data_IF_112996200927
#
_entry.id   IF_112996200927
#
_cell.length_a   1.000
_cell.length_b   1.000
_cell.length_c   1.000
_cell.angle_alpha   90.00
_cell.angle_beta   90.00
_cell.angle_gamma   90.00
#
_symmetry.space_group_name_H-M   'P 1'
#
loop_
_entity.id
_entity.type
_entity.pdbx_description
1 polymer ?
#
# COMPACT_ATOMS: atom_id res chain seq x y z
N UNK A 1 0.26 -16.32 -7.51
CA UNK A 1 -0.19 -15.27 -6.35
C UNK A 1 0.96 -14.43 -6.75
N UNK A 2 0.92 -13.14 -6.59
CA UNK A 2 2.23 -11.92 -6.66
C UNK A 2 2.98 -12.23 -5.72
N UNK A 3 4.72 -12.13 -5.92
CA UNK A 3 5.53 -11.63 -5.24
C UNK A 3 5.55 -10.73 -4.48
N UNK A 4 5.64 -10.17 -3.44
CA UNK A 4 6.10 -8.73 -2.80
C UNK A 4 7.41 -8.48 -2.81
N UNK A 5 7.17 -7.24 -2.92
CA UNK A 5 8.60 -6.28 -3.13
C UNK A 5 8.42 -5.19 -1.98
N UNK A 6 8.92 -5.28 -0.94
CA UNK A 6 8.71 -4.40 0.30
C UNK A 6 10.28 -3.45 0.12
N UNK A 7 9.35 -2.19 0.45
CA UNK A 7 10.51 -1.40 0.11
C UNK A 7 11.05 -1.05 1.96
N UNK A 8 11.95 -0.24 2.30
CA UNK A 8 12.66 -0.25 3.25
C UNK A 8 11.69 1.18 4.02
N UNK A 9 10.96 2.18 3.09
CA UNK A 9 10.23 2.63 3.39
C UNK A 9 9.15 2.72 4.00
N UNK A 10 8.17 1.45 3.10
CA UNK A 10 6.99 0.53 3.52
C UNK A 10 7.05 -0.12 4.56
N UNK A 11 8.12 -0.37 4.97
CA UNK A 11 8.40 -1.48 6.07
C UNK A 11 8.37 -0.68 7.57
N UNK A 12 9.25 0.75 7.10
CA UNK A 12 9.42 1.52 8.31
C UNK A 12 7.90 1.93 8.59
N UNK A 13 7.44 2.13 7.92
CA UNK A 13 5.45 3.01 7.99
C UNK A 13 4.77 1.52 8.42
N UNK A 14 4.86 0.01 7.68
CA UNK A 14 4.47 -0.41 8.81
C UNK A 14 4.85 -1.11 9.99
N UNK A 15 5.41 -0.98 10.29
CA UNK A 15 6.58 -0.93 11.52
C UNK A 15 5.75 0.13 12.45
N UNK A 16 6.12 1.36 12.06
CA UNK A 16 5.13 2.45 13.29
C UNK A 16 3.24 1.62 13.38
N UNK A 17 2.88 1.12 12.02
CA UNK A 17 1.66 0.76 12.60
C UNK A 17 1.61 -0.70 12.99
N UNK A 18 2.12 -1.35 13.02
CA UNK A 18 2.34 -2.09 13.97
C UNK A 18 2.37 -2.06 15.40
N UNK A 19 3.18 -1.16 15.64
CA UNK A 19 3.68 -0.47 16.77
C UNK A 19 2.17 0.31 17.60
N UNK A 20 1.83 0.67 16.65
CA UNK A 20 -0.24 1.54 16.85
C UNK A 20 -0.69 0.20 17.02
N UNK A 21 -1.18 -0.33 16.67
CA UNK A 21 -1.94 -1.59 16.18
C UNK A 21 -1.85 -3.35 16.64
N UNK A 22 -0.79 -3.48 18.06
CA UNK A 22 -0.64 -4.71 18.26
C UNK A 22 -1.08 -5.74 17.84
N UNK A 23 -2.27 -5.98 18.15
CA UNK A 23 -3.78 -7.09 18.61
C UNK A 23 -3.65 -7.13 16.88
N UNK A 24 -3.65 -6.04 16.15
CA UNK A 24 -4.47 -6.47 14.33
C UNK A 24 -3.03 -6.72 13.95
N UNK A 25 -1.68 -7.48 14.46
CA UNK A 25 -0.32 -7.88 13.53
C UNK A 25 -1.16 -8.59 12.39
N UNK A 26 -1.15 -10.12 13.11
CA UNK A 26 -1.77 -10.95 12.03
C UNK A 26 -2.49 -10.48 10.64
N UNK A 27 -4.06 -9.76 11.06
CA UNK A 27 -4.47 -9.42 10.34
C UNK A 27 -3.82 -8.25 9.28
N UNK A 28 -3.04 -7.15 9.50
CA UNK A 28 -2.57 -6.36 8.78
C UNK A 28 -1.46 -7.06 8.12
N UNK A 29 -0.74 -7.92 8.36
CA UNK A 29 0.19 -9.17 7.42
C UNK A 29 -0.49 -9.75 6.54
N UNK A 30 -1.60 -10.66 7.47
CA UNK A 30 -2.83 -11.56 6.10
C UNK A 30 -4.02 -10.74 4.64
N UNK A 31 -3.79 -9.55 5.42
CA UNK A 31 -4.73 -8.39 4.39
C UNK A 31 -3.39 -8.26 3.15
N UNK A 32 -2.05 -7.74 3.97
CA UNK A 32 -1.30 -7.48 2.69
C UNK A 32 -0.72 -8.48 2.04
N UNK A 33 -0.43 -9.86 2.54
CA UNK A 33 -0.35 -11.15 1.55
C UNK A 33 -1.05 -11.38 0.77
N UNK A 34 -2.54 -10.98 0.79
CA UNK A 34 -4.25 -11.24 0.46
C UNK A 34 -4.00 -10.65 -0.90
N UNK A 35 -3.58 -9.11 -0.86
CA UNK A 35 -3.78 -8.27 -2.05
C UNK A 35 -2.94 -8.62 -3.36
N UNK A 36 -4.33 -8.51 -3.99
CA UNK A 36 -4.18 -8.59 -5.52
C UNK A 36 -4.55 -7.78 -6.73
N UNK A 37 -4.54 -7.78 -7.66
CA UNK A 37 -4.72 -6.65 -8.97
C UNK A 37 -6.36 -6.53 -8.93
N UNK A 38 -6.99 -7.31 -8.91
CA UNK A 38 -8.16 -7.45 -9.11
C UNK A 38 -9.12 -6.61 -7.68
N UNK A 39 -8.37 -6.70 -6.34
CA UNK A 39 -8.97 -6.47 -5.02
C UNK A 39 -8.48 -4.68 -4.81
N UNK A 40 -9.46 -3.96 -4.27
CA UNK A 40 -9.73 -2.78 -4.12
C UNK A 40 -9.75 -2.16 -4.83
N UNK A 41 -9.68 -0.75 -4.53
CA UNK A 41 -10.57 0.47 -5.28
C UNK A 41 -9.29 0.95 -6.62
N UNK A 42 -9.09 1.02 -7.73
CA UNK A 42 -8.04 1.90 -8.43
C UNK A 42 -7.82 3.14 -7.84
N UNK A 43 -6.46 3.46 -7.42
CA UNK A 43 -6.31 4.89 -7.11
C UNK A 43 -5.87 5.85 -8.14
N UNK A 44 -6.99 6.72 -8.03
CA UNK A 44 -6.91 7.76 -9.05
C UNK A 44 -6.12 8.64 -9.34
N UNK A 45 -5.35 8.87 -10.62
CA UNK A 45 -5.01 9.39 -10.96
C UNK A 45 -3.37 9.19 -11.63
N UNK A 46 -3.59 8.10 -11.71
CA UNK A 46 -2.44 6.96 -12.50
C UNK A 46 -2.96 6.03 -13.28
N UNK A 47 -2.09 6.62 -14.76
CA UNK A 47 -3.03 6.01 -16.21
C UNK A 47 -3.11 4.65 -16.00
N UNK A 48 -3.79 4.03 -17.13
CA UNK A 48 -4.31 2.55 -17.75
C UNK A 48 -2.50 1.79 -17.30
N UNK A 49 -1.58 1.89 -17.45
CA UNK A 49 -0.72 1.19 -17.60
C UNK A 49 0.09 1.07 -16.41
N UNK A 50 -0.45 2.00 -15.49
CA UNK A 50 -0.34 1.43 -13.60
C UNK A 50 -1.42 1.25 -13.12
N UNK A 51 -1.51 0.04 -12.87
CA UNK A 51 -2.59 -1.21 -12.19
C UNK A 51 -2.17 -0.22 -10.40
N UNK A 52 -2.52 0.74 -9.83
CA UNK A 52 -2.45 1.04 -8.80
C UNK A 52 -3.61 0.76 -7.92
N UNK A 53 -3.66 -0.03 -6.68
CA UNK A 53 -5.12 0.29 -6.26
C UNK A 53 -4.83 0.29 -4.43
N UNK A 54 -6.43 1.09 -4.14
CA UNK A 54 -6.31 1.25 -2.90
C UNK A 54 -7.00 0.00 -2.32
N UNK A 55 -6.32 -0.71 -0.88
CA UNK A 55 -6.90 -1.89 -0.62
C UNK A 55 -7.41 -1.17 1.47
N UNK A 56 -8.63 -1.50 1.71
CA UNK A 56 -9.10 -0.97 3.20
C UNK A 56 -9.40 -2.06 3.91
N UNK A 57 -8.19 -1.58 4.93
CA UNK A 57 -8.36 -2.99 6.14
C UNK A 57 -8.89 -2.06 7.59
N UNK A 58 -10.21 -3.21 7.63
CA UNK A 58 -10.49 -2.81 8.89
C UNK A 58 -9.92 -3.51 9.83
N UNK A 59 -10.02 -2.56 11.35
CA UNK A 59 -9.50 -2.94 12.66
C UNK A 59 -10.43 -3.22 13.49
N UNK A 60 -11.14 -4.41 13.55
CA UNK A 60 -12.35 -4.73 14.42
C UNK A 60 -11.82 -4.91 15.92
N UNK A 61 -10.70 -5.33 16.72
CA UNK A 61 -9.90 -5.00 17.96
C UNK A 61 -9.94 -3.88 18.17
N UNK A 62 -10.26 -2.47 17.69
CA UNK A 62 -10.19 -1.15 17.93
C UNK A 62 -11.45 -0.26 17.49
N UNK A 63 -12.61 -1.26 17.31
CA UNK A 63 -13.51 -0.62 16.24
C UNK A 63 -13.69 0.21 15.36
N UNK A 64 -12.81 -0.08 14.69
CA UNK A 64 -12.34 0.76 13.18
C UNK A 64 -12.68 -0.15 12.38
N UNK A 65 -14.07 0.17 11.94
CA UNK A 65 -14.48 -0.77 10.64
C UNK A 65 -13.34 0.01 9.25
N UNK A 66 -13.82 -0.57 7.83
CA UNK A 66 -12.78 -0.62 6.92
C UNK A 66 -13.33 0.95 6.27
N UNK A 67 -14.08 1.60 6.64
CA UNK A 67 -13.92 3.56 6.31
C UNK A 67 -13.28 3.77 7.25
N UNK A 68 -12.58 3.41 8.42
CA UNK A 68 -12.13 4.40 8.95
C UNK A 68 -10.54 4.00 9.67
N UNK A 69 -10.43 2.56 8.93
CA UNK A 69 -9.23 1.53 9.11
C UNK A 69 -8.16 1.87 8.93
N UNK A 70 -7.13 1.10 7.85
CA UNK A 70 -6.53 1.39 7.23
C UNK A 70 -6.52 1.31 6.11
N UNK A 71 -5.14 2.18 5.20
CA UNK A 71 -5.12 2.23 4.03
C UNK A 71 -4.13 1.53 3.42
N UNK A 72 -4.21 0.51 2.51
CA UNK A 72 -3.14 0.01 1.61
C UNK A 72 -2.94 0.52 0.27
N UNK A 73 -1.74 0.98 0.25
CA UNK A 73 -1.46 1.14 -1.29
C UNK A 73 -0.78 0.55 -2.20
N UNK A 74 -0.71 0.15 -3.36
CA UNK A 74 -0.11 -1.22 -4.12
C UNK A 74 0.19 -0.81 -5.50
N UNK A 75 0.97 -1.21 -5.94
CA UNK A 75 1.65 -1.17 -7.36
C UNK A 75 0.99 -3.19 -7.70
N UNK A 76 0.58 -2.94 -8.72
CA UNK A 76 0.53 -4.29 -9.15
C UNK A 76 1.73 -4.56 -10.80
N UNK A 77 2.41 -4.89 -10.72
CA UNK A 77 3.34 -5.11 -12.20
C UNK A 77 3.05 -6.48 -12.68
N UNK A 78 1.93 -6.57 -13.11
CA UNK A 78 1.28 -8.04 -13.28
C UNK A 78 2.59 -8.89 -14.23
N UNK A 79 2.95 -8.32 -15.05
CA UNK A 79 4.32 -8.65 -16.20
C UNK A 79 5.44 -9.19 -15.74
N UNK A 80 5.48 -8.79 -14.42
CA UNK A 80 6.82 -9.44 -13.39
C UNK A 80 5.95 -10.01 -12.74
N UNK A 81 5.26 -10.44 -12.37
CA UNK A 81 4.36 -11.25 -11.14
C UNK A 81 4.52 -10.78 -10.28
N UNK A 82 5.04 -9.28 -9.85
CA UNK A 82 5.02 -8.79 -8.54
C UNK A 82 3.80 -7.71 -7.96
N UNK A 83 4.10 -7.40 -6.81
CA UNK A 83 2.73 -6.79 -5.94
C UNK A 83 4.06 -5.93 -5.39
N UNK A 84 3.77 -4.48 -5.41
CA UNK A 84 4.88 -3.76 -4.71
C UNK A 84 3.80 -2.62 -3.50
N UNK A 85 4.03 -3.05 -2.36
CA UNK A 85 3.33 -2.00 -1.41
C UNK A 85 4.16 -1.05 -1.57
N UNK A 86 3.22 0.40 -1.34
CA UNK A 86 3.92 1.82 -1.72
C UNK A 86 3.63 2.18 -0.12
N UNK A 87 2.26 2.42 -0.13
CA UNK A 87 2.31 3.32 1.34
C UNK A 87 1.18 2.49 2.30
N UNK A 88 1.22 2.26 3.45
CA UNK A 88 0.43 1.99 4.62
C UNK A 88 0.55 3.44 5.75
N UNK A 89 -1.18 3.37 5.62
CA UNK A 89 -1.81 4.50 6.88
C UNK A 89 -2.99 4.16 7.26
N UNK A 90 -3.25 4.90 8.14
CA UNK A 90 -4.70 4.74 9.04
C UNK A 90 -5.02 6.22 7.87
N UNK A 91 -6.71 6.17 7.66
CA UNK A 91 -7.19 7.22 7.59
C UNK A 91 -7.27 8.34 8.74
N UNK A 92 -7.14 9.52 8.71
CA UNK A 92 -7.29 10.40 9.37
C UNK A 92 -8.37 11.62 8.39
N UNK A 93 -8.42 12.99 9.26
CA UNK A 93 -9.16 14.01 8.63
C UNK A 93 -9.05 14.39 7.27
N UNK A 94 -9.77 15.06 6.76
CA UNK A 94 -9.51 15.52 5.25
C UNK A 94 -7.98 16.33 4.98
N UNK A 95 -7.37 15.63 3.99
CA UNK A 95 -6.10 16.10 3.90
C UNK A 95 -4.78 15.60 3.69
N UNK A 96 -5.11 14.07 3.65
CA UNK A 96 -4.01 13.31 3.74
C UNK A 96 -3.88 12.49 2.05
N UNK A 97 -5.16 12.67 1.60
CA UNK A 97 -4.93 11.99 0.07
C UNK A 97 -4.21 12.68 -0.68
N UNK A 98 -3.67 13.93 -0.86
CA UNK A 98 -2.88 14.90 -1.75
C UNK A 98 -1.51 14.58 -1.42
N UNK A 99 -1.36 14.46 -0.04
CA UNK A 99 0.06 14.10 0.37
C UNK A 99 0.62 12.57 0.38
N UNK A 100 -0.40 11.53 0.68
CA UNK A 100 -0.56 10.12 -0.51
C UNK A 100 -0.17 9.74 -1.89
N UNK A 101 -0.65 11.00 -2.72
CA UNK A 101 -0.52 10.65 -4.12
C UNK A 101 1.02 11.19 -4.43
N UNK A 102 1.49 12.41 -3.85
CA UNK A 102 2.45 12.98 -3.51
C UNK A 102 3.46 11.79 -3.14
N UNK A 103 3.19 10.93 -2.43
CA UNK A 103 4.45 9.97 -1.79
C UNK A 103 4.49 9.08 -2.88
N UNK A 104 2.98 8.51 -3.55
CA UNK A 104 3.13 7.32 -4.40
C UNK A 104 3.98 7.60 -5.34
N UNK A 105 3.77 9.02 -6.14
CA UNK A 105 4.40 9.89 -7.40
C UNK A 105 5.74 9.55 -6.88
N UNK A 106 6.38 9.79 -5.62
CA UNK A 106 8.07 9.58 -5.06
C UNK A 106 8.84 8.60 -4.86
N UNK A 107 7.31 7.56 -4.49
CA UNK A 107 7.94 5.94 -4.51
C UNK A 107 8.24 5.39 -5.89
N UNK A 108 7.45 5.87 -7.14
CA UNK A 108 7.72 5.27 -8.47
C UNK A 108 8.76 6.08 -8.69
N UNK A 109 8.53 7.13 -8.96
CA UNK A 109 10.07 8.14 -9.44
C UNK A 109 11.60 7.23 -8.84
N UNK A 110 11.44 6.97 -7.64
CA UNK A 110 12.92 6.02 -6.91
C UNK A 110 13.17 4.72 -7.55
N UNK A 111 11.76 3.77 -7.61
CA UNK A 111 12.16 2.68 -8.13
C UNK A 111 12.03 2.35 -10.24
N UNK A 112 11.84 3.43 -10.44
CA UNK A 112 12.07 3.71 -11.92
C UNK A 112 13.40 3.79 -12.06
N UNK A 113 14.09 5.14 -11.36
CA UNK A 113 15.61 5.27 -11.44
C UNK A 113 16.48 3.93 -11.08
N UNK A 114 15.96 3.49 -9.93
CA UNK A 114 16.77 1.87 -9.25
C UNK A 114 16.46 1.04 -10.05
N UNK A 115 15.13 0.76 -10.96
CA UNK A 115 15.34 0.18 -12.54
C UNK A 115 16.08 0.38 -13.58
N UNK A 116 16.27 1.33 -13.89
CA UNK A 116 17.14 2.23 -15.21
C UNK A 116 18.38 1.86 -15.11
N UNK A 117 18.91 1.75 -13.72
CA UNK A 117 20.76 1.79 -13.19
C UNK A 117 20.89 0.10 -13.06
N UNK A 118 19.77 -0.76 -13.44
CA UNK A 118 20.26 -2.51 -13.55
C UNK A 118 20.43 -2.81 -15.21
N UNK A 119 20.52 -2.36 -16.07
CA UNK A 119 20.41 -2.37 -17.02
C UNK A 119 21.87 -1.99 -17.79
#
# INVERSE_FOLDING_TARGET
>A
MLEPVLTSSFEKELKGILKKFPNSKKRIKLEIDSLDEKTGDRYPGFGDDLIVRKQRIGLPEYKLGRSRGLRVICLFLVHKGKKVPLVIYQKSKAGQENKVKQLIITRLKEMAATMSTAD
#
